data_IF_540243084743
#
_entry.id   IF_540243084743
#
_cell.length_a   1.000
_cell.length_b   1.000
_cell.length_c   1.000
_cell.angle_alpha   90.00
_cell.angle_beta   90.00
_cell.angle_gamma   90.00
#
_symmetry.space_group_name_H-M   'P 1'
#
loop_
_entity.id
_entity.type
_entity.pdbx_description
1 polymer ?
#
# COMPACT_ATOMS: atom_id res chain seq x y z
N UNK A 1 -1.55 -28.75 5.64
CA UNK A 1 -1.93 -27.05 6.21
C UNK A 1 -1.16 -26.58 4.61
N UNK A 2 -1.78 -26.18 3.96
CA UNK A 2 -0.96 -25.40 2.39
C UNK A 2 -0.67 -24.06 3.09
N UNK A 3 0.94 -23.49 2.55
CA UNK A 3 1.62 -22.46 2.47
C UNK A 3 0.23 -21.35 2.71
N UNK A 4 -0.74 -21.11 1.83
CA UNK A 4 -1.55 -20.13 1.41
C UNK A 4 -2.27 -19.84 2.93
N UNK A 5 -2.64 -21.11 3.91
CA UNK A 5 -3.19 -20.48 4.95
C UNK A 5 -2.47 -20.40 6.03
N UNK A 6 -1.11 -20.69 6.30
CA UNK A 6 -0.58 -19.88 7.11
C UNK A 6 -0.16 -18.70 6.39
N UNK A 7 0.07 -18.11 5.35
CA UNK A 7 0.57 -16.98 4.72
C UNK A 7 -0.58 -15.58 5.33
N UNK A 8 -2.11 -16.42 4.76
CA UNK A 8 -3.10 -15.42 5.39
C UNK A 8 -3.48 -15.24 6.71
N UNK A 9 -3.61 -16.30 7.64
CA UNK A 9 -3.70 -15.97 8.95
C UNK A 9 -2.56 -15.00 9.40
N UNK A 10 -1.22 -15.55 8.98
CA UNK A 10 -0.47 -14.19 9.38
C UNK A 10 -0.73 -13.03 9.08
N UNK A 11 -1.22 -12.74 8.09
CA UNK A 11 -1.54 -11.35 7.24
C UNK A 11 -3.09 -11.12 8.62
N UNK A 12 -3.64 -11.63 8.98
CA UNK A 12 -4.90 -11.89 9.47
C UNK A 12 -4.52 -10.87 10.75
N UNK A 13 -3.58 -11.55 11.29
CA UNK A 13 -2.83 -11.57 13.04
C UNK A 13 -1.86 -10.11 12.68
N UNK A 14 -1.38 -9.68 11.55
CA UNK A 14 -1.07 -8.21 11.43
C UNK A 14 -1.84 -6.66 11.17
N UNK A 15 -2.89 -7.47 10.67
CA UNK A 15 -4.19 -6.61 10.40
C UNK A 15 -4.83 -6.50 11.58
N UNK A 16 -4.94 -7.48 12.22
CA UNK A 16 -5.78 -6.87 13.82
C UNK A 16 -5.06 -6.14 14.31
N UNK A 17 -3.87 -7.02 14.76
CA UNK A 17 -2.90 -5.67 15.82
C UNK A 17 -2.41 -4.55 15.29
N UNK A 18 -2.30 -4.43 13.52
CA UNK A 18 -2.36 -2.99 13.15
C UNK A 18 -3.29 -2.01 13.56
N UNK A 19 -4.60 -2.62 13.19
CA UNK A 19 -5.96 -1.95 13.58
C UNK A 19 -5.92 -1.79 15.28
N UNK A 20 -6.22 -2.38 15.88
CA UNK A 20 -5.63 -2.26 17.31
C UNK A 20 -5.26 -1.23 17.93
N UNK A 21 -3.57 -1.50 17.55
CA UNK A 21 -2.85 -0.42 17.91
C UNK A 21 -2.81 1.01 17.45
N UNK A 22 -3.80 1.17 15.81
CA UNK A 22 -4.11 2.70 15.75
C UNK A 22 -5.02 2.76 16.10
N UNK A 23 -6.06 2.67 16.30
CA UNK A 23 -7.36 2.29 16.65
C UNK A 23 -6.70 3.04 18.68
N UNK A 24 -6.52 2.39 19.27
CA UNK A 24 -5.75 2.72 20.77
C UNK A 24 -4.58 4.03 20.26
N UNK A 25 -3.74 3.88 19.24
CA UNK A 25 -3.39 5.46 19.37
C UNK A 25 -4.10 6.65 19.22
N UNK A 26 -5.37 6.31 18.37
CA UNK A 26 -6.13 7.31 17.95
C UNK A 26 -7.30 7.62 19.82
N UNK A 27 -7.12 7.00 20.27
CA UNK A 27 -7.91 6.97 21.20
C UNK A 27 -6.98 8.09 22.27
N UNK A 28 -5.57 7.44 22.20
CA UNK A 28 -4.86 8.15 23.21
C UNK A 28 -4.69 9.77 22.83
N UNK A 29 -4.48 10.05 21.54
CA UNK A 29 -4.69 11.18 20.79
C UNK A 29 -5.40 11.93 21.06
N UNK A 30 -6.59 11.75 20.99
CA UNK A 30 -7.96 12.08 21.23
C UNK A 30 -8.30 12.76 22.89
N UNK A 31 -7.92 11.69 23.72
CA UNK A 31 -8.21 11.73 25.15
C UNK A 31 -6.92 12.55 25.79
N UNK A 32 -5.81 12.80 25.65
CA UNK A 32 -4.43 13.31 25.95
C UNK A 32 -3.49 14.10 25.34
N UNK A 33 -3.73 14.95 24.12
CA UNK A 33 -2.87 15.91 23.14
C UNK A 33 -3.07 17.23 24.27
N UNK A 34 -1.86 17.51 24.65
CA UNK A 34 -1.84 19.27 25.08
C UNK A 34 -1.41 19.89 23.55
N UNK A 35 -2.56 21.14 24.00
CA UNK A 35 -2.33 21.91 23.51
C UNK A 35 -1.19 22.38 22.51
N UNK A 36 0.03 22.40 22.77
CA UNK A 36 1.27 23.25 22.21
C UNK A 36 1.50 21.49 20.82
N UNK A 37 1.03 20.45 21.49
CA UNK A 37 1.28 18.89 20.09
C UNK A 37 0.26 19.31 19.21
N UNK A 38 -1.04 19.93 19.21
CA UNK A 38 -2.15 20.34 18.36
C UNK A 38 -1.71 19.67 16.87
N UNK A 39 -0.37 20.77 16.56
CA UNK A 39 -0.18 20.27 14.92
C UNK A 39 0.62 18.72 14.58
N UNK A 40 1.63 18.48 15.27
CA UNK A 40 1.85 17.25 15.42
C UNK A 40 1.19 15.96 16.03
N UNK A 41 -0.31 15.87 16.94
CA UNK A 41 -1.39 15.05 16.66
C UNK A 41 -2.28 15.09 15.35
N UNK A 42 -1.94 16.20 15.08
CA UNK A 42 -3.06 16.21 13.61
C UNK A 42 -2.49 15.10 12.71
N UNK A 43 -0.81 15.12 12.34
CA UNK A 43 0.31 14.53 11.49
C UNK A 43 -0.23 12.91 12.17
N UNK A 44 0.27 12.78 13.45
CA UNK A 44 -0.27 11.37 13.69
C UNK A 44 -1.40 11.02 13.62
N UNK A 45 -2.77 11.52 13.46
CA UNK A 45 -3.89 11.20 13.49
C UNK A 45 -3.98 10.56 12.02
N UNK A 46 -3.72 11.72 10.98
CA UNK A 46 -3.47 11.47 9.64
C UNK A 46 -2.70 9.84 9.14
N UNK A 47 -1.69 9.77 9.80
CA UNK A 47 -1.23 8.52 9.29
C UNK A 47 -2.08 7.36 10.18
N UNK A 48 -2.40 7.75 11.21
CA UNK A 48 -3.49 6.30 11.68
C UNK A 48 -4.41 6.13 10.58
N UNK A 49 -5.36 6.77 10.33
CA UNK A 49 -6.28 7.18 9.40
C UNK A 49 -5.67 6.47 7.52
N UNK A 50 -4.63 6.61 7.43
CA UNK A 50 -4.23 6.14 6.10
C UNK A 50 -3.78 4.24 6.57
N UNK A 51 -2.73 4.03 8.02
CA UNK A 51 -2.61 3.18 7.94
C UNK A 51 -3.93 2.13 8.02
N UNK A 52 -4.87 2.27 9.07
CA UNK A 52 -6.40 1.74 8.77
C UNK A 52 -6.56 1.37 7.19
N UNK A 53 -6.57 2.20 6.33
CA UNK A 53 -7.19 2.29 5.01
C UNK A 53 -6.51 1.39 4.63
N UNK A 54 -5.27 1.34 4.97
CA UNK A 54 -3.81 0.77 4.39
C UNK A 54 -4.13 -0.48 4.69
N UNK A 55 -4.22 -1.35 5.90
CA UNK A 55 -4.22 -2.20 6.90
C UNK A 55 -5.53 -2.86 5.93
N UNK A 56 -6.86 -2.22 5.86
CA UNK A 56 -8.20 -2.66 5.21
C UNK A 56 -7.68 -3.12 3.51
N UNK A 57 -7.20 -2.54 2.92
CA UNK A 57 -6.66 -2.22 1.25
C UNK A 57 -5.67 -3.68 1.56
N UNK A 58 -5.11 -4.14 2.19
CA UNK A 58 -4.13 -5.21 2.71
C UNK A 58 -4.55 -6.06 2.70
N UNK A 59 -5.31 -6.10 3.23
CA UNK A 59 -6.05 -7.88 3.75
C UNK A 59 -7.03 -8.14 2.65
N UNK A 60 -7.79 -7.25 2.05
CA UNK A 60 -8.60 -7.10 0.84
C UNK A 60 -7.81 -7.87 -0.42
N UNK A 61 -6.61 -6.71 -0.36
CA UNK A 61 -5.24 -7.52 -1.72
C UNK A 61 -4.61 -8.81 -1.50
N UNK A 62 -4.42 -9.41 -0.78
CA UNK A 62 -3.18 -9.83 -0.15
C UNK A 62 -2.24 -10.06 -1.29
N UNK A 63 -1.21 -9.02 -0.95
CA UNK A 63 -0.56 -8.43 -2.56
C UNK A 63 0.35 -9.87 -2.40
N UNK A 64 0.84 -10.53 -3.00
CA UNK A 64 2.01 -11.07 -3.06
C UNK A 64 3.40 -10.50 -4.26
N UNK A 65 4.77 -10.31 -3.60
CA UNK A 65 5.28 -10.00 -4.70
C UNK A 65 6.17 -11.03 -5.57
N UNK A 66 6.17 -11.08 -6.70
CA UNK A 66 7.39 -12.66 -7.28
C UNK A 66 8.10 -11.82 -8.37
N UNK A 67 9.06 -12.11 -8.08
CA UNK A 67 10.29 -11.59 -9.06
C UNK A 67 10.45 -12.94 -9.73
N UNK A 68 10.74 -12.89 -11.19
CA UNK A 68 11.16 -14.17 -12.02
C UNK A 68 11.77 -13.15 -12.92
N UNK A 69 13.39 -13.74 -13.42
CA UNK A 69 14.07 -13.38 -14.60
C UNK A 69 14.07 -12.06 -14.49
N UNK A 70 13.97 -10.95 -13.49
CA UNK A 70 14.24 -9.14 -13.53
C UNK A 70 12.41 -9.19 -13.77
N UNK A 71 11.19 -9.75 -13.80
CA UNK A 71 10.35 -9.53 -14.09
C UNK A 71 9.39 -9.36 -12.99
N UNK A 72 9.07 -8.32 -12.32
CA UNK A 72 8.21 -8.38 -11.21
C UNK A 72 6.88 -8.46 -11.64
N UNK A 73 6.07 -9.71 -10.64
CA UNK A 73 4.39 -9.79 -10.47
C UNK A 73 4.01 -9.72 -9.60
N UNK A 74 3.01 -9.39 -9.42
CA UNK A 74 1.87 -9.49 -8.14
C UNK A 74 0.77 -9.88 -8.13
N UNK A 75 0.81 -10.96 -7.13
CA UNK A 75 -0.03 -11.89 -7.36
C UNK A 75 -0.79 -11.76 -6.69
N UNK A 76 -2.39 -11.56 -6.58
CA UNK A 76 -3.85 -10.77 -5.39
C UNK A 76 -4.43 -11.92 -5.11
N UNK A 77 -4.03 -12.49 -4.32
CA UNK A 77 -4.60 -13.54 -3.38
C UNK A 77 -5.86 -13.34 -2.73
N UNK A 78 -6.25 -11.79 -2.27
CA UNK A 78 -7.33 -11.56 -1.61
C UNK A 78 -8.73 -11.93 -2.23
N UNK A 79 -9.87 -11.16 -1.79
CA UNK A 79 -11.53 -10.47 -2.74
C UNK A 79 -11.01 -10.50 -3.35
N UNK A 80 -10.10 -9.15 -3.98
CA UNK A 80 -9.99 -8.36 -5.19
C UNK A 80 -9.87 -9.33 -6.64
N UNK A 81 -9.85 -10.44 -6.46
CA UNK A 81 -9.26 -11.28 -7.29
C UNK A 81 -10.59 -11.90 -8.40
N UNK A 82 -12.19 -11.50 -7.11
CA UNK A 82 -13.08 -11.58 -8.10
C UNK A 82 -14.02 -10.68 -8.41
N UNK A 83 -13.18 -9.72 -8.34
CA UNK A 83 -13.93 -8.54 -8.92
C UNK A 83 -13.72 -8.58 -10.76
N UNK A 84 -14.68 -8.03 -11.43
CA UNK A 84 -14.25 -7.90 -12.31
C UNK A 84 -13.60 -6.33 -13.02
N UNK A 85 -12.73 -6.44 -13.99
CA UNK A 85 -12.32 -5.35 -14.38
C UNK A 85 -13.30 -4.11 -14.61
N UNK A 86 -12.86 -3.04 -14.44
CA UNK A 86 -11.57 -2.59 -13.83
C UNK A 86 -11.57 -2.58 -12.23
N UNK A 87 -12.28 -2.95 -11.73
CA UNK A 87 -12.05 -2.51 -9.88
C UNK A 87 -11.26 -3.56 -9.33
N UNK A 88 -11.13 -4.52 -9.77
CA UNK A 88 -9.55 -5.15 -9.54
C UNK A 88 -8.43 -3.99 -9.86
N UNK A 89 -8.13 -3.32 -10.96
CA UNK A 89 -7.14 -2.51 -11.27
C UNK A 89 -7.35 -0.94 -9.84
N UNK A 90 -8.43 -0.73 -10.21
CA UNK A 90 -8.53 0.39 -8.92
C UNK A 90 -8.17 0.34 -8.12
N UNK A 91 -8.38 -0.73 -7.35
CA UNK A 91 -8.28 -1.24 -6.04
C UNK A 91 -6.74 -1.94 -5.83
N UNK A 92 -6.27 -2.65 -6.73
CA UNK A 92 -4.63 -2.56 -6.81
C UNK A 92 -3.80 -0.75 -6.49
N UNK A 93 -4.54 -0.62 -7.71
CA UNK A 93 -3.04 1.16 -7.37
C UNK A 93 -4.18 1.92 -5.87
N UNK A 94 -5.14 2.08 -5.78
CA UNK A 94 -5.35 2.38 -4.19
C UNK A 94 -4.65 1.81 -3.00
N UNK A 95 -4.38 0.45 -2.95
CA UNK A 95 -3.39 -0.39 -2.22
C UNK A 95 -2.01 -0.06 -2.35
N UNK A 96 -1.47 0.40 -3.48
CA UNK A 96 -0.31 0.47 -3.99
C UNK A 96 0.04 2.22 -3.20
N UNK A 97 -0.89 2.82 -3.75
CA UNK A 97 -1.03 4.44 -3.28
C UNK A 97 -0.95 4.79 -1.67
N UNK A 98 -1.77 3.88 -1.11
CA UNK A 98 -1.65 4.05 0.33
C UNK A 98 -0.74 3.03 1.40
N UNK A 99 -0.02 2.67 0.56
CA UNK A 99 1.53 1.92 1.10
C UNK A 99 2.65 2.62 1.13
N UNK A 100 2.42 3.84 -0.17
CA UNK A 100 3.41 4.53 -0.53
C UNK A 100 3.50 6.17 0.64
N UNK A 101 2.31 6.34 0.18
CA UNK A 101 1.16 7.26 1.34
C UNK A 101 1.50 7.09 2.93
N UNK A 102 1.53 5.93 3.25
CA UNK A 102 2.01 5.83 4.83
C UNK A 102 3.47 6.21 5.16
N UNK A 103 4.68 5.43 4.03
CA UNK A 103 5.89 5.76 4.16
C UNK A 103 6.56 7.04 3.99
N UNK A 104 5.44 7.85 2.97
CA UNK A 104 5.91 9.59 2.97
C UNK A 104 4.89 10.31 4.55
N UNK A 105 4.09 9.76 4.83
CA UNK A 105 4.31 10.34 6.25
C UNK A 105 4.80 9.82 7.42
N UNK A 106 5.58 8.96 7.38
CA UNK A 106 6.78 8.70 8.11
C UNK A 106 7.98 9.62 7.85
N UNK A 107 8.08 9.99 6.48
CA UNK A 107 9.50 11.09 6.69
C UNK A 107 8.89 12.88 6.66
N UNK A 108 7.28 12.57 6.73
CA UNK A 108 6.87 14.19 7.29
C UNK A 108 7.07 14.26 8.37
N UNK A 109 6.69 13.18 9.19
CA UNK A 109 6.83 12.98 11.10
C UNK A 109 8.27 13.60 11.32
N UNK A 110 9.40 12.67 10.05
CA UNK A 110 10.76 13.31 10.70
C UNK A 110 10.93 14.51 10.73
N UNK A 111 10.30 15.05 9.42
CA UNK A 111 10.93 16.30 8.77
C UNK A 111 10.48 17.02 9.51
N UNK A 112 9.00 17.07 10.46
CA UNK A 112 8.13 17.97 11.19
C UNK A 112 9.33 17.76 12.62
N UNK A 113 9.41 17.01 12.92
CA UNK A 113 10.59 16.82 14.17
C UNK A 113 11.73 17.69 14.20
N UNK A 114 12.30 17.33 13.14
CA UNK A 114 14.03 17.71 12.79
C UNK A 114 13.57 19.40 12.68
N UNK A 115 12.54 20.00 12.10
CA UNK A 115 11.98 21.50 12.09
C UNK A 115 12.27 21.86 13.40
N UNK A 116 11.31 21.33 14.03
CA UNK A 116 11.12 21.73 15.46
C UNK A 116 12.10 21.91 16.21
N UNK A 117 12.76 20.75 16.35
CA UNK A 117 13.76 20.18 17.52
C UNK A 117 15.29 20.66 17.37
N UNK A 118 15.57 21.07 16.19
CA UNK A 118 16.48 21.24 15.85
C UNK A 118 16.87 22.94 15.39
N UNK A 119 16.03 23.04 14.10
CA UNK A 119 15.91 24.43 14.11
C UNK A 119 14.91 25.16 14.38
N UNK A 120 14.08 25.15 15.37
CA UNK A 120 13.35 26.28 16.16
C UNK A 120 12.34 26.61 15.76
N UNK A 121 12.19 25.88 13.76
CA UNK A 121 11.05 26.86 13.24
C UNK A 121 9.82 26.68 14.01
N UNK A 122 8.72 27.74 14.61
CA UNK A 122 7.21 27.79 14.71
C UNK A 122 6.92 27.41 13.66
N UNK A 123 6.09 25.84 13.74
CA UNK A 123 5.63 25.48 12.80
C UNK A 123 4.34 25.23 12.92
N UNK A 124 3.21 26.51 12.09
CA UNK A 124 1.43 26.75 12.13
C UNK A 124 1.26 25.91 11.05
N UNK A 125 -0.10 25.71 11.02
CA UNK A 125 -0.98 24.72 9.88
C UNK A 125 -0.53 24.79 8.65
N UNK A 126 -0.14 26.29 8.13
CA UNK A 126 0.34 26.40 6.59
C UNK A 126 1.09 25.72 6.20
N UNK A 127 2.89 25.26 7.26
CA UNK A 127 3.09 24.46 6.58
C UNK A 127 3.12 23.10 6.75
N UNK A 128 1.96 22.65 7.76
CA UNK A 128 1.66 21.39 7.15
C UNK A 128 0.69 21.13 6.65
N UNK A 129 0.08 21.94 5.35
CA UNK A 129 -0.33 21.88 4.61
C UNK A 129 0.90 21.42 3.34
N UNK A 130 1.57 22.96 3.22
CA UNK A 130 2.69 22.76 2.83
C UNK A 130 3.28 21.19 2.76
N UNK A 131 4.02 20.68 3.83
CA UNK A 131 4.74 19.38 3.72
C UNK A 131 3.70 18.38 3.22
N UNK A 132 2.08 17.85 3.81
CA UNK A 132 1.36 17.35 3.04
C UNK A 132 1.25 17.40 1.68
N UNK A 133 1.00 18.58 1.18
CA UNK A 133 0.50 18.95 -0.48
C UNK A 133 1.84 18.48 -1.27
N UNK A 134 3.52 18.89 -0.38
CA UNK A 134 4.88 18.50 -0.86
C UNK A 134 5.06 16.88 -1.05
N UNK A 135 4.40 16.23 -0.51
CA UNK A 135 4.29 14.41 -0.48
C UNK A 135 3.35 13.88 -1.05
N UNK A 136 2.07 14.86 -1.04
CA UNK A 136 1.11 14.03 -2.09
C UNK A 136 1.46 14.01 -3.24
N UNK A 137 1.21 14.94 -4.10
CA UNK A 137 1.54 15.62 -5.32
C UNK A 137 2.68 14.69 -6.21
N UNK A 138 4.09 14.82 -5.56
CA UNK A 138 4.78 13.36 -6.33
C UNK A 138 4.32 12.06 -6.39
N UNK A 139 3.78 12.03 -5.01
CA UNK A 139 2.82 10.27 -4.99
C UNK A 139 2.07 10.12 -6.21
N UNK A 140 1.24 11.14 -6.80
CA UNK A 140 -0.05 11.41 -7.72
C UNK A 140 0.63 11.23 -8.90
N UNK A 141 2.04 12.15 -9.31
CA UNK A 141 2.52 11.87 -10.66
C UNK A 141 3.10 10.62 -10.70
N UNK A 142 3.63 10.52 -9.94
CA UNK A 142 4.43 8.56 -10.00
C UNK A 142 3.40 7.85 -10.21
N UNK A 143 2.12 7.63 -9.52
CA UNK A 143 0.92 6.54 -9.60
C UNK A 143 1.14 7.27 -11.02
N UNK A 144 0.45 8.01 -11.65
CA UNK A 144 0.18 7.83 -13.25
C UNK A 144 1.01 8.17 -14.03
N UNK A 145 2.38 8.21 -13.73
CA UNK A 145 2.91 7.74 -14.48
C UNK A 145 3.86 6.27 -14.50
N UNK A 146 3.59 5.82 -13.21
CA UNK A 146 3.39 4.25 -13.15
C UNK A 146 2.23 3.54 -13.76
N UNK A 147 0.91 4.31 -14.15
CA UNK A 147 -0.25 3.85 -14.87
C UNK A 147 0.01 3.77 -15.99
N UNK A 148 0.30 5.14 -16.56
CA UNK A 148 0.99 4.71 -17.81
C UNK A 148 1.84 3.66 -18.63
N UNK A 149 2.63 3.47 -18.16
CA UNK A 149 4.27 2.78 -18.05
C UNK A 149 3.87 1.15 -17.67
N UNK A 150 2.55 1.09 -17.25
CA UNK A 150 2.31 -0.39 -16.61
C UNK A 150 0.63 -0.30 -17.63
N UNK A 151 0.67 0.02 -18.28
CA UNK A 151 -0.66 -0.02 -18.59
C UNK A 151 -0.66 -1.46 -19.48
N UNK A 152 -1.29 -2.18 -19.48
CA UNK A 152 -0.92 -3.89 -19.81
C UNK A 152 -1.17 -4.04 -21.92
N UNK A 153 -0.35 -4.66 -22.41
CA UNK A 153 -0.01 -4.64 -23.84
C UNK A 153 -1.01 -6.30 -23.98
N UNK A 154 -1.47 -6.78 -25.32
CA UNK A 154 -1.61 -7.65 -25.63
C UNK A 154 -0.64 -8.90 -25.75
N UNK A 155 0.87 -8.35 -25.43
CA UNK A 155 1.79 -9.25 -25.14
C UNK A 155 1.93 -10.01 -23.56
N UNK A 156 1.18 -9.35 -22.89
CA UNK A 156 1.56 -9.07 -21.61
C UNK A 156 0.07 -9.90 -20.69
N UNK A 157 -0.72 -10.57 -21.52
CA UNK A 157 -1.96 -11.32 -21.36
C UNK A 157 -1.81 -12.54 -21.74
N UNK A 158 -0.84 -12.83 -22.44
CA UNK A 158 -0.34 -14.18 -22.88
C UNK A 158 0.82 -14.91 -22.31
N UNK A 159 1.66 -14.21 -21.75
CA UNK A 159 2.34 -14.72 -20.65
C UNK A 159 2.46 -15.14 -19.81
N UNK A 160 1.31 -14.50 -18.73
CA UNK A 160 1.22 -15.11 -17.34
C UNK A 160 0.50 -16.40 -17.36
N UNK A 161 0.21 -17.10 -18.61
CA UNK A 161 -1.10 -18.07 -18.35
C UNK A 161 -0.51 -19.55 -18.80
N UNK A 162 0.68 -19.49 -19.02
CA UNK A 162 0.92 -20.69 -19.96
C UNK A 162 2.53 -21.58 -19.39
N UNK A 163 3.18 -20.77 -19.29
CA UNK A 163 4.69 -21.48 -19.16
C UNK A 163 5.01 -21.09 -17.75
N UNK A 164 4.60 -20.43 -17.00
CA UNK A 164 4.42 -19.81 -15.40
C UNK A 164 3.86 -20.80 -14.41
N UNK A 165 2.42 -21.32 -15.42
CA UNK A 165 1.53 -21.84 -14.67
C UNK A 165 1.67 -23.50 -14.57
N UNK A 166 2.74 -23.88 -16.05
CA UNK A 166 3.20 -25.19 -16.36
C UNK A 166 4.52 -25.36 -14.88
N UNK A 167 5.22 -24.62 -14.86
CA UNK A 167 6.63 -24.24 -13.83
C UNK A 167 5.90 -24.90 -12.35
N UNK A 168 5.20 -24.16 -11.86
CA UNK A 168 4.10 -24.82 -10.46
C UNK A 168 3.20 -25.54 -10.53
N UNK A 169 3.03 -25.75 -11.61
CA UNK A 169 2.46 -26.92 -11.39
C UNK A 169 0.57 -27.13 -11.03
N UNK A 170 0.03 -25.74 -11.25
CA UNK A 170 -1.39 -25.33 -10.99
C UNK A 170 -2.46 -25.93 -11.22
N UNK A 171 -3.05 -26.46 -10.78
CA UNK A 171 -4.19 -27.41 -11.37
C UNK A 171 -5.04 -26.36 -12.13
N UNK A 172 -5.72 -26.79 -13.28
CA UNK A 172 -6.63 -26.00 -14.09
C UNK A 172 -7.81 -24.99 -13.58
N UNK A 173 -8.05 -25.47 -12.28
CA UNK A 173 -9.05 -24.89 -11.66
C UNK A 173 -8.80 -23.35 -10.82
N UNK A 174 -7.62 -23.41 -10.61
CA UNK A 174 -6.34 -22.68 -9.58
C UNK A 174 -6.08 -21.74 -10.89
N UNK A 175 -5.40 -22.13 -12.13
CA UNK A 175 -5.58 -21.28 -13.17
C UNK A 175 -6.69 -20.29 -13.62
N UNK A 176 -7.87 -20.90 -14.07
CA UNK A 176 -9.13 -20.14 -14.07
C UNK A 176 -9.84 -19.43 -13.20
N UNK A 177 -8.98 -19.32 -11.73
CA UNK A 177 -10.09 -18.67 -10.60
C UNK A 177 -8.53 -17.52 -10.18
N UNK A 178 -7.56 -18.09 -9.87
CA UNK A 178 -6.39 -16.94 -9.08
C UNK A 178 -5.42 -15.96 -10.02
N UNK A 179 -4.83 -16.27 -11.14
CA UNK A 179 -4.31 -15.66 -11.89
C UNK A 179 -4.64 -14.43 -12.49
N UNK A 180 -4.65 -13.41 -12.19
CA UNK A 180 -4.69 -12.09 -12.58
C UNK A 180 -3.48 -11.19 -12.09
N UNK A 181 -2.14 -12.09 -12.86
CA UNK A 181 -1.02 -11.46 -12.55
C UNK A 181 -1.22 -9.98 -13.04
N UNK A 182 -0.85 -8.48 -12.18
CA UNK A 182 -0.29 -7.28 -12.26
C UNK A 182 1.01 -7.42 -12.68
N UNK A 183 1.64 -8.06 -13.97
CA UNK A 183 3.08 -8.13 -14.69
C UNK A 183 3.44 -6.34 -14.46
N UNK A 184 4.47 -6.33 -13.51
CA UNK A 184 4.94 -4.62 -13.60
C UNK A 184 6.51 -5.07 -13.83
N UNK A 185 6.91 -4.19 -15.11
CA UNK A 185 8.19 -4.51 -15.45
C UNK A 185 9.48 -3.72 -14.37
N UNK A 186 9.53 -3.99 -13.70
CA UNK A 186 10.54 -3.59 -12.52
C UNK A 186 11.76 -3.73 -13.28
N UNK A 187 12.39 -2.90 -14.33
CA UNK A 187 13.51 -2.48 -14.75
C UNK A 187 14.05 -2.03 -13.34
N UNK A 188 14.96 -2.46 -12.59
CA UNK A 188 15.96 -2.46 -11.75
C UNK A 188 17.30 -1.53 -12.64
N UNK A 189 16.95 -0.21 -12.94
CA UNK A 189 18.25 0.76 -13.53
C UNK A 189 19.48 1.08 -11.77
#
# INVERSE_FOLDING_TARGET
>A
MLIGEIYSTIIYCFATFGLFSNLFLIWLILRYTMKEMQVYSKILLQTCFVDIVGICMFVVSQPVFVSDNGIGTTWNYGPIHFLPNPWQFILLRINNFTARFSSMNVCTLFIYRYLVVVREVDIKFKHQLLLIFGSIIPLIILNICSSISNYPTSEDEYLTNYNVTKLLELDNYTINNYVVGLKVRVSCM
#
